data_IF_263493479297
#
_entry.id   IF_263493479297
#
_cell.length_a   1.000
_cell.length_b   1.000
_cell.length_c   1.000
_cell.angle_alpha   90.00
_cell.angle_beta   90.00
_cell.angle_gamma   90.00
#
_symmetry.space_group_name_H-M   'P 1'
#
loop_
_entity.id
_entity.type
_entity.pdbx_description
1 polymer ?
#
# COMPACT_ATOMS: atom_id res chain seq x y z
N UNK A 1 -19.70 3.92 -3.73
CA UNK A 1 -18.94 3.09 -3.22
C UNK A 1 -19.00 3.35 -1.36
N UNK A 2 -18.92 1.75 -1.13
CA UNK A 2 -19.28 1.75 0.52
C UNK A 2 -17.61 1.77 0.81
N UNK A 3 -16.73 3.24 1.34
CA UNK A 3 -15.69 3.51 1.78
C UNK A 3 -15.18 2.10 2.94
N UNK A 4 -15.70 1.57 3.45
CA UNK A 4 -15.75 0.28 4.06
C UNK A 4 -15.03 -1.38 3.49
N UNK A 5 -15.89 -1.30 2.12
CA UNK A 5 -15.62 -2.09 1.23
C UNK A 5 -14.30 -2.86 1.69
N UNK A 6 -13.90 -4.33 1.01
CA UNK A 6 -12.65 -4.72 0.96
C UNK A 6 -11.82 -4.06 -0.07
N UNK A 7 -12.18 -3.75 -1.51
CA UNK A 7 -11.49 -2.79 -2.10
C UNK A 7 -11.14 -1.56 -2.05
N UNK A 8 -12.11 -0.86 -1.30
CA UNK A 8 -11.56 0.70 -0.87
C UNK A 8 -10.85 0.58 0.06
N UNK A 9 -10.74 -0.35 1.40
CA UNK A 9 -9.99 -0.41 2.16
C UNK A 9 -8.52 -0.83 1.60
N UNK A 10 -8.39 -1.51 0.82
CA UNK A 10 -7.19 -2.54 -0.10
C UNK A 10 -6.63 -0.91 -0.69
N UNK A 11 -7.08 -0.38 -1.31
CA UNK A 11 -6.92 0.36 -2.33
C UNK A 11 -6.36 1.73 -1.48
N UNK A 12 -6.59 1.94 -0.70
CA UNK A 12 -6.61 3.42 0.56
C UNK A 12 -5.26 3.08 0.96
N UNK A 13 -5.04 1.69 1.51
CA UNK A 13 -4.05 1.26 2.71
C UNK A 13 -3.08 1.07 1.99
N UNK A 14 -2.72 0.51 0.61
CA UNK A 14 -1.76 0.48 -0.28
C UNK A 14 -1.23 1.48 -0.81
N UNK A 15 -2.22 2.86 -1.15
CA UNK A 15 -2.11 3.47 -1.50
C UNK A 15 -1.17 4.18 -0.89
N UNK A 16 -1.67 4.48 0.78
CA UNK A 16 -0.89 4.97 2.15
C UNK A 16 0.62 4.71 2.21
N UNK A 17 0.48 3.72 2.41
CA UNK A 17 1.85 2.30 2.46
C UNK A 17 2.59 2.56 1.27
N UNK A 18 2.60 3.51 0.24
CA UNK A 18 3.16 3.15 -1.28
C UNK A 18 3.16 4.87 -1.60
N UNK A 19 2.90 5.56 -0.81
CA UNK A 19 2.58 7.12 -1.41
C UNK A 19 4.04 7.82 -0.90
N UNK A 20 4.73 8.68 -2.24
CA UNK A 20 5.59 9.38 -1.45
C UNK A 20 5.31 11.20 -1.23
N UNK A 21 5.62 11.74 -0.01
CA UNK A 21 5.28 13.07 0.08
C UNK A 21 6.66 13.40 0.36
N UNK A 22 6.78 15.71 -0.24
CA UNK A 22 8.06 15.75 -0.33
C UNK A 22 8.44 16.28 1.55
N UNK A 23 9.80 15.78 1.23
CA UNK A 23 9.95 15.46 2.57
C UNK A 23 9.94 14.48 3.41
N UNK A 24 9.82 13.38 2.71
CA UNK A 24 10.17 11.91 3.09
C UNK A 24 11.41 11.53 3.62
N UNK A 25 12.13 11.09 4.52
CA UNK A 25 13.54 10.39 4.23
C UNK A 25 13.74 9.20 3.54
N UNK A 26 12.74 8.18 3.34
CA UNK A 26 12.55 7.20 3.02
C UNK A 26 11.15 6.31 3.16
N UNK A 27 10.91 5.05 2.39
CA UNK A 27 9.47 5.03 1.99
C UNK A 27 9.02 4.48 3.65
N UNK A 28 9.88 4.59 4.97
CA UNK A 28 9.00 4.00 5.90
C UNK A 28 8.30 5.70 6.36
N UNK A 29 8.23 6.61 6.11
CA UNK A 29 7.40 7.66 6.20
C UNK A 29 6.30 7.48 6.16
N UNK A 30 6.22 6.94 4.70
CA UNK A 30 4.72 6.76 4.33
C UNK A 30 3.73 5.52 5.08
N UNK A 31 5.09 4.58 4.95
CA UNK A 31 4.14 3.44 6.25
C UNK A 31 3.60 3.97 7.51
N UNK A 32 4.25 4.80 8.23
CA UNK A 32 4.02 5.72 9.44
C UNK A 32 2.73 6.31 9.10
N UNK A 33 2.67 6.60 8.27
CA UNK A 33 1.18 7.93 8.20
C UNK A 33 0.31 6.69 7.67
N UNK A 34 0.32 5.57 7.02
CA UNK A 34 -0.60 4.35 7.02
C UNK A 34 -0.61 3.28 8.41
N UNK A 35 -0.05 3.76 9.25
CA UNK A 35 -0.54 3.15 10.43
C UNK A 35 -1.90 2.51 10.74
N UNK A 36 -2.84 3.74 10.90
CA UNK A 36 -4.40 3.30 11.22
C UNK A 36 -5.06 2.66 10.82
N UNK A 37 -4.29 2.14 9.07
CA UNK A 37 -4.60 1.19 7.82
C UNK A 37 -4.50 -0.30 7.97
N UNK A 38 -3.17 -0.83 9.01
CA UNK A 38 -2.26 -1.44 8.95
C UNK A 38 -2.98 -2.62 10.45
N UNK A 39 -2.76 -3.65 10.42
CA UNK A 39 -2.67 -4.45 12.01
C UNK A 39 -1.67 -4.25 12.46
N UNK A 40 -1.88 -4.57 13.68
CA UNK A 40 -0.26 -4.14 14.65
C UNK A 40 1.00 -4.84 14.24
N UNK A 41 -0.07 -6.71 14.12
CA UNK A 41 1.60 -7.12 13.67
C UNK A 41 2.13 -6.63 12.40
N UNK A 42 1.19 -6.11 11.11
CA UNK A 42 1.93 -6.24 10.27
C UNK A 42 2.68 -4.44 10.62
N UNK A 43 2.24 -3.78 11.19
CA UNK A 43 3.06 -2.47 10.95
C UNK A 43 4.21 -2.50 11.71
N UNK A 44 4.34 -3.69 13.00
CA UNK A 44 5.45 -4.05 13.44
C UNK A 44 6.63 -4.67 12.13
N UNK A 45 6.02 -5.36 11.76
CA UNK A 45 7.16 -5.65 10.33
C UNK A 45 7.24 -5.37 9.51
N UNK A 46 6.25 -4.37 8.67
CA UNK A 46 6.39 -3.43 7.85
C UNK A 46 7.52 -2.42 7.92
N UNK A 47 7.86 -1.77 9.22
CA UNK A 47 8.86 -1.03 9.12
C UNK A 47 10.05 -1.54 8.91
N UNK A 48 10.68 -2.91 8.79
CA UNK A 48 11.87 -3.30 8.61
C UNK A 48 11.59 -3.53 6.89
N UNK A 49 10.47 -4.01 6.38
CA UNK A 49 10.17 -4.38 4.52
C UNK A 49 10.50 -3.11 3.55
N UNK A 50 9.57 -1.92 4.57
CA UNK A 50 9.35 -1.13 4.05
C UNK A 50 10.46 -0.57 2.93
N UNK A 51 11.41 -0.57 2.82
CA UNK A 51 12.88 -0.48 1.89
C UNK A 51 12.82 -1.05 0.85
N UNK A 52 12.13 -2.40 0.66
CA UNK A 52 11.97 -3.31 -0.26
C UNK A 52 10.74 -3.30 -1.31
N UNK A 53 10.06 -2.69 -0.94
CA UNK A 53 8.78 -2.36 -1.51
C UNK A 53 9.51 -1.71 -2.96
N UNK A 54 9.79 -0.62 -2.80
CA UNK A 54 9.88 0.43 -3.52
C UNK A 54 11.84 0.31 -4.43
N UNK A 55 11.98 -0.10 -5.14
CA UNK A 55 13.49 -0.63 -5.22
C UNK A 55 13.96 1.02 -6.14
N UNK A 56 14.01 2.20 -5.23
CA UNK A 56 14.46 3.62 -5.33
C UNK A 56 15.01 4.04 -4.77
N UNK A 57 16.27 4.47 -5.76
CA UNK A 57 17.35 4.68 -5.07
C UNK A 57 17.49 5.77 -4.17
N UNK A 58 18.42 6.22 -3.36
CA UNK A 58 18.30 7.10 -2.64
C UNK A 58 18.28 8.32 -3.00
N UNK A 59 19.29 8.69 -4.14
CA UNK A 59 19.65 9.73 -4.87
C UNK A 59 18.42 10.27 -5.68
N UNK A 60 16.89 9.17 -6.16
CA UNK A 60 16.04 9.12 -6.71
C UNK A 60 14.87 9.96 -5.79
N UNK A 61 14.96 9.43 -4.36
CA UNK A 61 14.30 10.09 -3.41
C UNK A 61 14.29 11.43 -3.28
N UNK A 62 15.61 11.84 -2.53
CA UNK A 62 16.17 13.25 -2.88
C UNK A 62 15.45 14.52 -4.14
N UNK A 63 15.45 13.82 -5.46
CA UNK A 63 15.53 14.73 -6.79
C UNK A 63 13.29 14.60 -6.31
N UNK A 64 12.37 13.72 -5.34
CA UNK A 64 11.39 14.20 -5.43
C UNK A 64 10.60 14.92 -4.51
N UNK A 65 11.59 15.47 -3.48
CA UNK A 65 11.54 15.98 -2.37
C UNK A 65 10.73 17.65 -2.81
N UNK A 66 10.98 18.38 -3.91
CA UNK A 66 10.45 19.57 -4.13
C UNK A 66 8.88 18.88 -5.11
N UNK A 67 8.55 17.61 -5.71
CA UNK A 67 7.90 17.43 -7.03
C UNK A 67 8.20 16.08 -6.72
N UNK A 68 7.09 15.13 -5.60
CA UNK A 68 6.67 14.33 -5.28
C UNK A 68 6.09 13.59 -6.60
N UNK A 69 6.86 11.97 -6.61
CA UNK A 69 5.22 11.34 -7.73
C UNK A 69 4.40 11.41 -7.47
N UNK A 70 3.14 10.81 -8.41
CA UNK A 70 1.53 10.61 -7.63
C UNK A 70 1.74 8.66 -7.85
N UNK A 71 0.69 8.56 -6.85
CA UNK A 71 0.67 7.41 -6.84
C UNK A 71 -0.59 6.66 -7.46
N UNK A 72 -0.94 6.39 -8.32
CA UNK A 72 -2.27 5.64 -8.92
C UNK A 72 -2.25 3.90 -8.16
N UNK A 73 -3.21 3.43 -7.91
CA UNK A 73 -3.73 2.09 -7.07
C UNK A 73 -5.27 1.79 -8.10
N UNK A 74 -5.11 0.32 -8.28
CA UNK A 74 -6.41 0.29 -9.05
C UNK A 74 -6.32 -1.54 -8.51
N UNK A 75 -7.44 -2.17 -8.19
CA UNK A 75 -7.38 -3.28 -7.74
C UNK A 75 -7.63 -4.15 -9.06
N UNK A 76 -7.34 -5.43 -9.23
CA UNK A 76 -7.11 -5.98 -10.51
C UNK A 76 -8.42 -6.82 -10.67
N UNK A 77 -8.61 -7.39 -12.08
CA UNK A 77 -9.66 -8.17 -12.13
C UNK A 77 -8.83 -9.92 -11.78
N UNK A 78 -7.99 -10.29 -10.44
CA UNK A 78 -7.56 -11.05 -10.31
C UNK A 78 -8.80 -12.62 -9.84
N UNK A 79 -7.97 -13.63 -9.85
CA UNK A 79 -8.47 -15.18 -9.31
C UNK A 79 -7.90 -15.11 -8.10
N UNK A 80 -9.19 -14.68 -6.83
CA UNK A 80 -8.32 -14.84 -6.16
C UNK A 80 -9.55 -15.99 -4.84
N UNK A 81 -9.03 -16.20 -3.90
CA UNK A 81 -9.71 -17.37 -2.76
C UNK A 81 -10.94 -16.48 -2.40
N UNK A 82 -12.28 -17.35 -2.00
CA UNK A 82 -13.27 -16.72 -2.00
C UNK A 82 -13.15 -16.03 -0.49
N UNK A 83 -13.39 -14.92 -0.58
CA UNK A 83 -13.60 -13.71 0.69
C UNK A 83 -14.35 -14.38 1.60
N UNK A 84 -14.00 -14.33 2.99
CA UNK A 84 -14.58 -15.14 4.39
C UNK A 84 -15.06 -13.63 5.26
N UNK A 85 -15.27 -13.90 6.35
CA UNK A 85 -16.13 -13.02 7.17
C UNK A 85 -15.26 -12.08 7.38
N UNK A 86 -14.17 -12.39 7.92
CA UNK A 86 -12.70 -11.41 8.39
C UNK A 86 -11.36 -11.53 7.77
N UNK A 87 -11.43 -12.30 6.43
CA UNK A 87 -10.57 -11.88 5.44
C UNK A 87 -10.46 -11.93 4.50
N UNK A 88 -9.78 -11.21 3.41
CA UNK A 88 -10.06 -11.17 2.02
C UNK A 88 -8.41 -10.88 1.39
N UNK A 89 -8.26 -11.31 0.01
CA UNK A 89 -7.00 -10.71 -0.60
C UNK A 89 -7.44 -10.30 -1.83
N UNK A 90 -6.55 -9.27 -2.49
CA UNK A 90 -6.59 -8.85 -3.95
C UNK A 90 -5.28 -8.69 -4.32
N UNK A 91 -4.80 -8.84 -5.84
CA UNK A 91 -4.00 -7.95 -6.52
C UNK A 91 -4.25 -6.82 -6.91
N UNK A 92 -3.28 -5.70 -6.60
CA UNK A 92 -3.71 -4.27 -6.91
C UNK A 92 -2.51 -4.18 -8.10
N UNK A 93 -2.87 -3.17 -9.23
CA UNK A 93 -1.69 -2.50 -10.21
C UNK A 93 -1.39 -0.91 -9.45
N UNK A 94 -0.31 -0.96 -8.78
CA UNK A 94 -0.28 0.53 -8.43
C UNK A 94 0.77 0.89 -9.85
N UNK A 95 0.94 2.17 -10.05
CA UNK A 95 1.59 3.19 -11.24
C UNK A 95 2.12 4.14 -9.85
N UNK A 96 3.36 4.03 -10.04
CA UNK A 96 4.23 5.73 -9.44
C UNK A 96 4.29 6.33 -10.50
N UNK A 97 4.02 7.62 -10.50
CA UNK A 97 4.74 8.68 -11.77
C UNK A 97 5.04 9.87 -11.51
N UNK A 98 7.01 9.38 -11.64
CA UNK A 98 7.74 10.47 -11.19
C UNK A 98 7.58 11.70 -12.30
N UNK A 99 7.94 12.82 -11.69
CA UNK A 99 8.10 13.59 -13.00
C UNK A 99 9.18 13.94 -14.03
N UNK A 100 10.05 13.19 -13.97
CA UNK A 100 11.49 13.15 -14.48
C UNK A 100 11.65 12.10 -15.02
N UNK A 101 11.13 11.00 -14.91
CA UNK A 101 11.22 9.63 -15.10
C UNK A 101 10.00 8.48 -15.86
N UNK A 102 10.13 7.91 -16.60
CA UNK A 102 8.91 6.73 -16.85
C UNK A 102 8.32 6.39 -15.62
N UNK A 103 6.75 6.09 -15.78
CA UNK A 103 5.74 5.49 -14.81
C UNK A 103 6.95 4.46 -14.02
N UNK A 104 6.78 3.84 -13.02
CA UNK A 104 7.23 2.84 -12.02
C UNK A 104 5.69 1.93 -12.06
N UNK A 105 5.39 0.70 -12.64
CA UNK A 105 4.44 -0.47 -12.46
C UNK A 105 4.98 -1.49 -11.58
N UNK A 106 4.22 -1.65 -10.34
CA UNK A 106 4.61 -2.81 -9.50
C UNK A 106 2.53 -3.60 -9.39
N UNK A 107 2.88 -4.56 -9.52
CA UNK A 107 1.95 -5.98 -8.84
C UNK A 107 2.10 -5.66 -7.18
N UNK A 108 0.91 -5.51 -6.49
CA UNK A 108 0.80 -5.34 -5.02
C UNK A 108 -0.10 -6.67 -4.48
N UNK A 109 0.35 -7.76 -4.04
CA UNK A 109 -0.57 -8.87 -3.58
C UNK A 109 -0.70 -8.15 -1.83
N UNK A 110 -2.01 -8.24 -1.35
CA UNK A 110 -2.21 -7.44 -0.27
C UNK A 110 -3.78 -8.08 0.16
N UNK A 111 -3.27 -8.36 1.55
CA UNK A 111 -4.74 -8.88 2.18
C UNK A 111 -4.93 -8.10 3.37
N UNK A 112 -6.31 -8.59 3.53
CA UNK A 112 -7.13 -7.61 4.53
C UNK A 112 -7.61 -8.81 5.60
N UNK A 113 -7.41 -7.76 6.91
CA UNK A 113 -8.10 -8.54 8.27
C UNK A 113 -8.81 -7.52 8.59
N UNK A 114 -10.36 -8.50 9.36
CA UNK A 114 -11.07 -7.51 10.53
C UNK A 114 -11.07 -8.68 12.04
N UNK A 115 -11.30 -7.95 12.69
CA UNK A 115 -12.39 -8.70 13.81
C UNK A 115 -13.48 -9.20 13.44
N UNK A 116 -14.18 -10.28 14.44
CA UNK A 116 -15.07 -11.10 14.48
C UNK A 116 -16.72 -10.11 14.47
N UNK A 117 -16.40 -8.67 15.29
CA UNK A 117 -17.25 -7.79 15.55
C UNK A 117 -17.69 -7.53 14.26
N UNK A 118 -19.03 -6.76 13.78
CA UNK A 118 -19.70 -6.93 12.88
C UNK A 118 -19.13 -5.08 12.42
N UNK A 119 -19.21 -4.16 13.43
CA UNK A 119 -18.36 -2.76 13.05
C UNK A 119 -16.52 -2.85 13.04
N UNK A 120 -16.18 -3.90 12.93
CA UNK A 120 -15.04 -3.68 12.74
C UNK A 120 -14.56 -3.37 11.66
N UNK A 121 -13.61 -2.58 11.47
CA UNK A 121 -13.07 -1.66 10.00
C UNK A 121 -12.01 -2.95 9.46
N UNK A 122 -11.81 -2.89 8.46
CA UNK A 122 -10.59 -4.04 7.86
C UNK A 122 -9.43 -2.92 8.01
N UNK A 123 -8.27 -3.86 7.66
CA UNK A 123 -6.69 -3.25 7.98
C UNK A 123 -6.17 -4.26 7.19
N UNK A 124 -4.81 -3.81 6.85
CA UNK A 124 -4.00 -4.82 5.93
C UNK A 124 -2.99 -5.07 6.95
N UNK A 125 -3.13 -6.57 6.60
CA UNK A 125 -2.17 -7.44 7.35
C UNK A 125 -1.16 -8.06 6.56
N UNK A 126 -0.81 -8.01 5.45
CA UNK A 126 -0.10 -8.43 4.81
C UNK A 126 0.10 -8.01 3.46
N UNK A 127 1.34 -7.53 2.94
CA UNK A 127 1.90 -6.91 1.28
C UNK A 127 3.22 -7.88 0.89
N UNK A 128 3.30 -7.99 -0.27
CA UNK A 128 4.42 -8.17 -1.25
C UNK A 128 3.88 -7.29 -2.23
N UNK A 129 5.17 -6.58 -3.07
CA UNK A 129 5.26 -5.63 -4.19
C UNK A 129 6.06 -6.55 -5.07
N UNK A 130 6.28 -6.47 -6.07
CA UNK A 130 6.33 -7.26 -7.55
C UNK A 130 6.80 -6.21 -8.47
N UNK A 131 7.89 -5.70 -9.24
CA UNK A 131 7.97 -5.07 -10.35
C UNK A 131 7.77 -5.83 -11.57
#
# INVERSE_FOLDING_TARGET
MDPCSVPAVLTAAVGAALEYQGGDPDQRAALRRARPLLTEEFAALADTAALVWLPVPVATWHRWQNKPPTTAVRVTADDHPPDTSTRAQRVLAVTVHPHDAPPLDLAVYAHVERDRAPSSAWRLSWLEVTP
#
